data_IF_533211689976
#
_entry.id   IF_533211689976
#
_cell.length_a   1.000
_cell.length_b   1.000
_cell.length_c   1.000
_cell.angle_alpha   90.00
_cell.angle_beta   90.00
_cell.angle_gamma   90.00
#
_symmetry.space_group_name_H-M   'P 1'
#
loop_
_entity.id
_entity.type
_entity.pdbx_description
1 polymer ?
#
# COMPACT_ATOMS: atom_id res chain seq x y z
N UNK A 1 11.08 4.01 -15.74
CA UNK A 1 10.82 4.79 -15.24
C UNK A 1 10.03 4.29 -13.73
N UNK A 2 10.13 4.24 -12.54
CA UNK A 2 8.93 4.27 -11.60
C UNK A 2 8.09 5.39 -11.05
N UNK A 3 7.17 4.84 -10.90
CA UNK A 3 6.01 6.14 -10.53
C UNK A 3 5.90 6.28 -9.04
N UNK A 4 6.05 5.07 -8.62
CA UNK A 4 6.17 4.74 -7.13
C UNK A 4 7.01 3.33 -6.93
N UNK A 5 7.38 3.54 -5.40
CA UNK A 5 8.12 2.15 -5.26
C UNK A 5 8.24 1.79 -3.70
N UNK A 6 8.64 0.56 -3.39
CA UNK A 6 8.22 0.22 -2.15
C UNK A 6 8.65 -1.18 -1.86
N UNK A 7 8.65 -1.31 -0.16
CA UNK A 7 10.10 -2.39 0.26
C UNK A 7 8.86 -2.68 1.70
N UNK A 8 8.54 -3.53 1.90
CA UNK A 8 7.74 -3.71 3.52
C UNK A 8 9.07 -3.48 4.41
N UNK A 9 8.26 -3.09 5.50
CA UNK A 9 9.49 -3.37 6.90
C UNK A 9 9.78 -4.54 7.52
N UNK A 10 7.99 -5.36 7.34
CA UNK A 10 8.07 -6.80 7.84
C UNK A 10 7.61 -6.21 9.46
N UNK A 11 8.78 -5.91 10.24
CA UNK A 11 8.86 -5.50 12.25
C UNK A 11 9.81 -4.83 11.99
N UNK A 12 9.92 -4.13 13.59
CA UNK A 12 10.96 -3.08 13.63
C UNK A 12 11.73 -4.25 14.61
N UNK A 13 11.33 -5.22 14.88
CA UNK A 13 12.28 -6.60 16.13
C UNK A 13 13.27 -7.44 15.16
N UNK A 14 13.72 -8.41 15.89
CA UNK A 14 14.77 -9.30 15.64
C UNK A 14 14.02 -10.07 15.32
N UNK A 15 13.33 -10.74 14.57
CA UNK A 15 12.76 -11.96 14.71
C UNK A 15 13.46 -12.96 13.85
N UNK A 16 12.94 -14.90 14.39
CA UNK A 16 13.38 -15.82 13.67
C UNK A 16 13.51 -15.39 12.29
N UNK A 17 12.56 -15.13 11.55
CA UNK A 17 11.83 -14.90 10.26
C UNK A 17 12.64 -14.41 9.82
N UNK A 18 13.61 -13.49 10.22
CA UNK A 18 14.87 -12.11 9.59
C UNK A 18 16.12 -13.35 9.60
N UNK A 19 16.12 -14.93 10.01
CA UNK A 19 17.65 -15.36 10.36
C UNK A 19 17.67 -16.08 9.33
N UNK A 20 18.71 -16.75 8.28
CA UNK A 20 18.79 -17.28 7.12
C UNK A 20 20.26 -16.44 6.66
N UNK A 21 20.73 -17.05 5.67
CA UNK A 21 21.97 -16.78 4.67
C UNK A 21 21.75 -15.60 3.84
N UNK A 22 19.79 -15.05 3.64
CA UNK A 22 20.01 -13.03 3.18
C UNK A 22 19.14 -13.16 4.41
N UNK A 23 20.26 -12.47 5.14
CA UNK A 23 19.86 -11.29 6.12
C UNK A 23 18.83 -10.43 6.10
N UNK A 24 17.70 -10.41 6.52
CA UNK A 24 16.82 -8.78 6.47
C UNK A 24 16.76 -8.47 7.87
N UNK A 25 17.53 -7.11 7.73
CA UNK A 25 17.51 -6.55 9.24
C UNK A 25 16.44 -5.45 8.90
N UNK A 26 15.97 -4.96 10.25
CA UNK A 26 15.08 -3.79 10.31
C UNK A 26 15.70 -2.55 10.19
N UNK A 27 16.49 -2.55 10.39
CA UNK A 27 17.58 -1.14 10.28
C UNK A 27 17.91 -1.16 8.83
N UNK A 28 18.25 -2.20 7.70
CA UNK A 28 18.44 -1.94 6.53
C UNK A 28 17.13 -1.57 5.75
N UNK A 29 15.73 -1.83 5.92
CA UNK A 29 14.66 -1.56 5.57
C UNK A 29 14.48 -0.32 6.09
N UNK A 30 14.08 0.34 7.22
CA UNK A 30 14.29 1.43 7.28
C UNK A 30 15.20 2.47 6.56
N UNK A 31 16.48 2.08 6.52
CA UNK A 31 17.74 2.73 5.90
C UNK A 31 16.83 2.82 4.01
N UNK A 32 16.68 1.93 3.53
CA UNK A 32 15.68 2.10 2.42
C UNK A 32 14.42 3.07 2.44
N UNK A 33 13.72 2.68 3.42
CA UNK A 33 12.64 3.93 3.17
C UNK A 33 12.77 5.03 3.91
N UNK A 34 13.59 5.26 4.50
CA UNK A 34 14.32 6.78 4.88
C UNK A 34 14.72 7.96 3.25
N UNK A 35 15.40 6.72 2.61
CA UNK A 35 16.24 6.77 1.30
C UNK A 35 15.05 7.62 0.30
N UNK A 36 14.32 6.56 -0.20
CA UNK A 36 13.17 6.84 -0.68
C UNK A 36 12.38 8.39 -0.20
N UNK A 37 12.24 8.31 1.16
CA UNK A 37 11.55 10.07 1.36
C UNK A 37 12.59 10.97 1.25
N UNK A 38 14.26 10.73 1.54
CA UNK A 38 15.06 11.69 0.70
C UNK A 38 15.07 11.94 -0.81
N UNK A 39 14.69 10.72 -1.46
CA UNK A 39 14.73 11.01 -2.85
C UNK A 39 13.44 11.39 -3.15
N UNK A 40 12.43 12.11 -2.70
CA UNK A 40 11.00 12.53 -2.78
C UNK A 40 10.42 11.32 -3.96
N UNK A 41 10.49 9.81 -3.55
CA UNK A 41 9.57 8.46 -4.15
C UNK A 41 8.82 8.56 -3.31
N UNK A 42 7.59 8.32 -4.02
CA UNK A 42 5.79 7.60 -3.30
C UNK A 42 6.25 6.63 -3.09
N UNK A 43 6.31 5.86 -1.78
CA UNK A 43 6.60 4.87 -1.02
C UNK A 43 5.53 3.99 -0.47
N UNK A 44 5.53 2.54 -1.27
CA UNK A 44 4.58 1.60 -0.02
C UNK A 44 5.54 1.08 1.06
N UNK A 45 4.97 0.64 2.14
CA UNK A 45 5.74 -0.34 2.97
C UNK A 45 4.45 -1.09 3.93
N UNK A 46 5.02 -1.83 4.56
CA UNK A 46 4.19 -2.11 5.33
C UNK A 46 4.57 -2.99 6.58
N UNK A 47 4.04 -3.93 7.53
CA UNK A 47 4.45 -4.88 8.67
C UNK A 47 4.02 -6.15 8.45
N UNK A 48 4.49 -7.61 8.55
CA UNK A 48 3.92 -8.80 8.46
C UNK A 48 3.64 -8.89 9.93
N UNK A 49 2.41 -9.70 10.30
CA UNK A 49 1.84 -10.13 10.96
C UNK A 49 1.86 -11.64 11.55
N UNK A 50 2.51 -11.93 12.83
CA UNK A 50 2.39 -13.50 12.70
C UNK A 50 4.20 -14.27 12.25
N UNK A 51 5.05 -13.37 12.19
CA UNK A 51 6.15 -13.95 11.98
C UNK A 51 6.90 -13.78 12.84
N UNK A 52 6.74 -13.64 14.62
CA UNK A 52 6.77 -13.82 15.82
C UNK A 52 7.50 -12.69 16.52
N UNK A 53 7.15 -11.76 15.92
CA UNK A 53 6.62 -10.24 16.56
C UNK A 53 5.70 -10.42 17.63
N UNK A 54 5.80 -9.18 18.83
CA UNK A 54 4.74 -9.47 19.53
C UNK A 54 3.61 -8.39 19.30
N UNK A 55 2.58 -7.95 20.42
CA UNK A 55 1.99 -7.01 20.40
C UNK A 55 2.64 -4.92 20.23
N UNK A 56 3.86 -5.11 20.88
CA UNK A 56 4.64 -4.08 21.19
C UNK A 56 5.18 -3.83 19.80
N UNK A 57 6.09 -4.75 19.27
CA UNK A 57 7.10 -4.67 17.70
C UNK A 57 5.61 -4.24 16.67
N UNK A 58 4.94 -4.82 16.85
CA UNK A 58 3.82 -4.07 15.79
C UNK A 58 3.36 -2.55 16.09
N UNK A 59 3.20 -2.60 17.14
CA UNK A 59 2.97 -0.96 17.59
C UNK A 59 4.38 0.14 17.11
N UNK A 60 5.30 -0.08 17.05
CA UNK A 60 6.98 0.09 17.39
C UNK A 60 7.10 0.64 15.82
N UNK A 61 6.82 -0.59 15.25
CA UNK A 61 6.78 -0.62 13.68
C UNK A 61 6.06 -0.02 12.95
N UNK A 62 4.98 0.48 13.02
CA UNK A 62 3.87 1.45 12.67
C UNK A 62 4.23 3.21 13.15
N UNK A 63 4.56 3.04 14.02
CA UNK A 63 5.16 4.39 15.04
C UNK A 63 6.59 4.86 14.32
N UNK A 64 7.58 4.06 13.97
CA UNK A 64 8.63 3.95 12.84
C UNK A 64 8.13 4.40 11.63
N UNK A 65 7.34 3.90 11.05
CA UNK A 65 6.54 4.34 9.84
C UNK A 65 5.95 5.31 10.05
N UNK A 66 5.47 5.96 10.98
CA UNK A 66 4.64 7.32 11.03
C UNK A 66 5.66 8.62 10.72
N UNK A 67 7.00 8.20 12.00
CA UNK A 67 7.85 9.19 12.14
C UNK A 67 8.36 9.52 10.86
N UNK A 68 8.85 8.47 9.48
CA UNK A 68 9.46 8.84 8.70
C UNK A 68 8.31 9.34 7.54
N UNK A 69 7.07 9.28 7.53
CA UNK A 69 5.98 9.78 6.77
C UNK A 69 6.08 11.35 7.82
N UNK A 70 5.53 11.52 8.83
CA UNK A 70 6.25 12.87 9.07
C UNK A 70 7.24 13.89 8.72
N UNK A 71 8.84 13.17 8.50
CA UNK A 71 9.36 13.89 8.36
C UNK A 71 9.46 14.21 7.05
N UNK A 72 9.24 13.18 5.74
CA UNK A 72 9.15 13.24 4.51
C UNK A 72 8.07 13.39 3.37
N UNK A 73 7.36 13.49 4.34
CA UNK A 73 5.91 13.05 3.78
C UNK A 73 5.44 11.97 2.38
N UNK A 74 6.21 11.05 2.27
CA UNK A 74 6.14 10.49 1.35
C UNK A 74 5.73 9.06 1.28
N UNK A 75 5.21 8.56 2.21
CA UNK A 75 4.81 7.42 2.38
C UNK A 75 3.08 7.46 1.94
N UNK A 76 2.54 6.50 0.97
CA UNK A 76 1.26 6.74 0.47
C UNK A 76 0.60 5.92 1.21
N UNK A 77 1.01 4.85 1.52
CA UNK A 77 0.15 3.09 1.92
C UNK A 77 0.97 2.21 2.98
N UNK A 78 0.25 1.81 3.74
CA UNK A 78 0.33 0.78 4.10
C UNK A 78 0.33 -1.04 4.77
N UNK A 79 1.08 -1.56 4.11
CA UNK A 79 0.10 -2.97 4.05
C UNK A 79 0.13 -3.65 5.35
N UNK A 80 -0.96 -3.82 5.98
CA UNK A 80 -0.98 -4.95 7.08
C UNK A 80 -1.18 -6.38 6.92
N UNK A 81 -0.20 -7.31 6.40
CA UNK A 81 -0.19 -8.87 5.71
C UNK A 81 -0.44 -9.59 6.86
N UNK A 82 -1.13 -10.70 6.97
CA UNK A 82 -0.50 -12.05 7.53
C UNK A 82 0.27 -12.55 6.87
N UNK A 83 1.19 -13.53 8.03
CA UNK A 83 2.07 -14.76 7.16
C UNK A 83 0.89 -15.69 6.89
N UNK A 84 1.34 -16.71 5.99
CA UNK A 84 0.68 -18.50 5.74
C UNK A 84 1.62 -18.52 5.71
N UNK A 85 1.33 -19.95 5.93
CA UNK A 85 1.95 -21.37 6.25
C UNK A 85 2.69 -21.57 4.68
N UNK A 86 3.86 -21.58 4.23
CA UNK A 86 4.20 -22.48 3.10
C UNK A 86 5.40 -22.93 2.89
N UNK A 87 5.80 -23.77 2.28
CA UNK A 87 6.84 -24.48 2.54
C UNK A 87 8.52 -24.12 2.91
N UNK A 88 8.45 -22.46 2.86
CA UNK A 88 9.31 -22.18 3.07
C UNK A 88 9.05 -21.36 3.84
N UNK A 89 8.08 -21.41 5.17
CA UNK A 89 7.64 -20.48 6.12
C UNK A 89 6.45 -21.39 6.99
N UNK A 90 6.86 -21.88 8.27
CA UNK A 90 6.05 -23.05 9.41
C UNK A 90 5.26 -21.93 9.94
N UNK A 91 5.43 -20.51 10.07
CA UNK A 91 4.66 -19.66 11.02
C UNK A 91 3.18 -19.59 10.94
N UNK A 92 2.66 -19.66 11.74
CA UNK A 92 0.92 -20.34 12.06
C UNK A 92 0.28 -18.69 11.74
N UNK A 93 -0.68 -18.96 10.71
CA UNK A 93 -1.26 -18.00 10.46
C UNK A 93 -2.20 -17.32 11.41
N UNK A 94 -1.83 -15.85 11.57
CA UNK A 94 -3.11 -15.02 12.83
C UNK A 94 -4.57 -15.64 12.20
N UNK A 95 -4.96 -15.59 13.41
CA UNK A 95 -6.34 -15.31 13.26
C UNK A 95 -7.13 -14.30 13.07
N UNK A 96 -8.30 -14.26 12.66
CA UNK A 96 -9.64 -12.66 11.92
C UNK A 96 -8.84 -11.55 13.33
N UNK A 97 -9.26 -12.19 14.52
CA UNK A 97 -9.14 -11.51 15.91
C UNK A 97 -7.79 -10.55 15.49
N UNK A 98 -6.90 -10.61 15.72
CA UNK A 98 -5.63 -10.56 15.93
C UNK A 98 -5.70 -9.50 14.59
N UNK A 99 -6.06 -9.77 13.32
CA UNK A 99 -5.51 -8.93 12.37
C UNK A 99 -7.19 -7.96 12.51
N UNK A 100 -7.64 -7.77 12.73
CA UNK A 100 -8.65 -6.84 13.11
C UNK A 100 -8.21 -5.82 13.98
N UNK A 101 -7.73 -6.37 15.16
CA UNK A 101 -6.86 -5.27 16.47
C UNK A 101 -5.80 -4.79 15.16
N UNK A 102 -5.01 -5.46 14.48
CA UNK A 102 -3.76 -4.69 13.69
C UNK A 102 -3.97 -3.88 12.99
N UNK A 103 -4.94 -4.45 12.04
CA UNK A 103 -5.44 -2.59 11.04
C UNK A 103 -5.82 -1.88 12.29
N UNK A 104 -7.06 -1.82 13.14
CA UNK A 104 -6.90 -1.01 13.66
C UNK A 104 -6.06 -0.19 14.39
N UNK A 105 -5.18 -0.48 15.05
CA UNK A 105 -4.10 -0.37 15.02
C UNK A 105 -2.87 0.59 14.70
N UNK A 106 -3.22 -0.07 12.93
CA UNK A 106 -2.11 0.95 11.99
C UNK A 106 -3.46 2.22 11.79
N UNK A 107 -4.95 1.67 11.48
CA UNK A 107 -5.46 3.20 11.17
C UNK A 107 -5.27 4.28 11.93
N UNK A 108 -5.65 3.74 13.73
CA UNK A 108 -4.52 5.07 14.25
C UNK A 108 -4.11 5.61 14.65
N UNK A 109 -2.57 4.33 14.66
CA UNK A 109 -0.95 5.09 14.45
C UNK A 109 -0.59 5.62 13.53
N UNK A 110 -1.24 5.68 12.08
CA UNK A 110 -0.98 6.38 11.03
C UNK A 110 -1.64 7.73 10.75
N UNK A 111 -1.06 8.94 10.34
CA UNK A 111 -1.66 10.17 9.31
C UNK A 111 -2.97 9.53 8.46
N UNK A 112 -3.81 10.29 8.65
CA UNK A 112 -5.37 10.01 8.16
C UNK A 112 -5.08 10.19 5.95
N UNK A 113 -3.71 10.56 5.89
CA UNK A 113 -3.61 10.78 4.44
C UNK A 113 -2.59 9.19 3.84
N UNK A 114 -1.53 8.90 5.10
CA UNK A 114 -1.49 7.72 4.77
C UNK A 114 -2.54 6.50 4.73
N UNK A 115 -2.60 5.69 3.84
CA UNK A 115 -3.95 4.39 3.33
C UNK A 115 -3.47 3.20 3.94
N UNK A 116 -4.42 2.24 4.58
CA UNK A 116 -4.30 1.20 5.00
C UNK A 116 -4.86 0.11 4.55
N UNK A 117 -3.95 -0.68 3.69
CA UNK A 117 -4.29 -1.69 3.17
C UNK A 117 -4.14 -3.00 3.57
N UNK A 118 -4.77 -3.92 3.06
CA UNK A 118 -5.05 -5.60 3.64
C UNK A 118 -4.99 -6.30 1.84
N UNK A 119 -4.23 -7.45 1.96
CA UNK A 119 -3.94 -7.94 0.82
C UNK A 119 -4.90 -8.95 0.58
N UNK A 120 -6.17 -8.49 -0.16
CA UNK A 120 -7.42 -9.53 -0.35
C UNK A 120 -7.43 -10.83 -0.58
N UNK A 121 -6.47 -11.10 -1.12
CA UNK A 121 -6.08 -13.03 -1.42
C UNK A 121 -5.14 -13.33 -0.74
N UNK A 122 -4.80 -12.60 0.70
CA UNK A 122 -4.19 -13.34 1.52
C UNK A 122 -5.46 -13.41 3.10
N UNK A 123 -6.19 -12.15 3.44
CA UNK A 123 -6.60 -11.81 4.20
C UNK A 123 -7.82 -11.56 3.74
N UNK A 124 -9.08 -11.79 4.83
CA UNK A 124 -10.41 -11.40 4.79
C UNK A 124 -10.95 -9.89 4.80
N UNK A 125 -10.48 -9.16 3.54
CA UNK A 125 -10.45 -7.79 3.08
C UNK A 125 -11.89 -7.44 3.72
N UNK A 126 -12.92 -8.00 3.49
CA UNK A 126 -14.49 -7.88 3.55
C UNK A 126 -14.75 -7.42 5.27
N UNK A 127 -13.39 -8.26 6.28
CA UNK A 127 -14.12 -8.23 7.43
C UNK A 127 -13.48 -7.56 8.15
N UNK A 128 -12.48 -6.78 7.61
CA UNK A 128 -11.47 -5.31 8.35
C UNK A 128 -12.07 -4.18 7.19
N UNK A 129 -13.21 -3.85 6.88
CA UNK A 129 -13.48 -2.46 6.63
C UNK A 129 -13.51 -2.17 7.61
N UNK A 130 -14.25 -2.29 8.50
CA UNK A 130 -14.79 -1.29 9.45
C UNK A 130 -13.85 -1.39 10.70
N UNK A 131 -12.59 -1.83 10.19
CA UNK A 131 -11.22 -1.37 10.93
C UNK A 131 -10.11 -0.35 10.62
N UNK A 132 -10.78 -0.07 9.76
CA UNK A 132 -10.08 1.28 8.77
C UNK A 132 -9.32 1.09 7.66
N UNK A 133 -9.55 -0.33 7.13
CA UNK A 133 -8.92 -0.26 5.25
C UNK A 133 -9.70 0.82 4.50
N UNK A 134 -8.71 0.92 3.70
CA UNK A 134 -8.99 1.58 2.64
C UNK A 134 -8.89 1.88 1.27
N UNK A 135 -7.93 0.49 1.22
CA UNK A 135 -6.97 0.36 0.01
C UNK A 135 -7.18 -1.37 -0.52
N UNK A 136 -7.49 -1.94 -1.19
CA UNK A 136 -7.51 -3.51 -1.40
C UNK A 136 -6.13 -3.95 -2.10
N UNK A 137 -5.13 -2.71 -2.78
CA UNK A 137 -3.96 -3.18 -3.33
C UNK A 137 -3.88 -3.10 -4.96
N UNK A 138 -3.24 -3.91 -5.32
CA UNK A 138 -2.41 -4.06 -6.70
C UNK A 138 -3.19 -5.29 -7.16
N UNK A 139 -4.67 -4.95 -7.21
CA UNK A 139 -5.22 -6.41 -8.41
C UNK A 139 -4.90 -6.64 -9.73
N UNK A 140 -4.67 -7.88 -10.34
CA UNK A 140 -4.19 -7.88 -11.35
C UNK A 140 -5.72 -9.18 -12.13
N UNK A 141 -6.02 -8.09 -12.81
CA UNK A 141 -7.43 -9.93 -13.87
C UNK A 141 -6.51 -10.72 -14.80
N UNK A 142 -5.66 -10.19 -15.24
CA UNK A 142 -4.60 -10.96 -16.16
C UNK A 142 -3.43 -11.52 -16.01
N UNK A 143 -2.75 -11.06 -15.24
CA UNK A 143 -0.90 -11.24 -14.47
C UNK A 143 -1.11 -12.08 -13.19
N UNK A 144 0.02 -13.29 -13.05
CA UNK A 144 -0.66 -13.79 -11.62
C UNK A 144 0.70 -12.86 -10.39
N UNK A 145 -0.09 -12.88 -9.48
CA UNK A 145 0.81 -12.67 -8.58
C UNK A 145 2.23 -12.84 -8.39
N UNK A 146 3.32 -12.36 -9.00
CA UNK A 146 4.47 -12.55 -8.53
C UNK A 146 5.67 -12.60 -7.67
N UNK A 147 4.79 -11.65 -6.14
CA UNK A 147 5.16 -12.08 -5.23
C UNK A 147 4.71 -13.25 -3.96
N UNK A 148 3.30 -13.76 -4.23
CA UNK A 148 2.69 -14.91 -3.89
C UNK A 148 1.89 -15.81 -5.32
N UNK A 149 3.09 -16.28 -5.82
CA UNK A 149 2.15 -17.25 -7.12
C UNK A 149 1.33 -18.07 -6.78
N UNK A 150 1.67 -18.87 -5.36
CA UNK A 150 0.50 -19.91 -4.85
C UNK A 150 -1.16 -19.20 -4.65
N UNK A 151 -0.94 -17.90 -4.86
CA UNK A 151 -2.46 -17.39 -4.68
C UNK A 151 -3.24 -16.04 -5.91
N UNK A 152 -4.15 -16.56 -6.48
CA UNK A 152 -4.59 -15.78 -7.35
C UNK A 152 -5.56 -14.58 -6.93
N UNK A 153 -5.20 -13.28 -7.68
CA UNK A 153 -5.60 -12.54 -7.23
C UNK A 153 -7.52 -12.74 -7.31
N UNK A 154 -8.04 -11.72 -6.39
CA UNK A 154 -9.57 -11.93 -6.39
C UNK A 154 -10.21 -11.58 -7.94
N UNK A 155 -11.06 -11.86 -7.97
CA UNK A 155 -11.89 -11.36 -9.18
C UNK A 155 -12.27 -10.23 -8.85
N UNK A 156 -12.24 -9.02 -10.07
CA UNK A 156 -12.70 -7.50 -10.08
C UNK A 156 -14.41 -7.68 -9.41
N UNK A 157 -15.39 -8.74 -9.83
CA UNK A 157 -16.44 -8.88 -9.23
C UNK A 157 -16.73 -9.15 -7.67
N UNK A 158 -15.74 -10.11 -7.00
CA UNK A 158 -15.12 -10.04 -5.31
C UNK A 158 -15.01 -8.53 -4.83
N UNK A 159 -13.93 -8.08 -5.80
CA UNK A 159 -13.66 -6.77 -4.96
C UNK A 159 -14.80 -5.22 -5.10
N UNK A 160 -15.35 -6.10 -6.19
CA UNK A 160 -16.92 -4.51 -6.12
C UNK A 160 -17.83 -5.32 -5.34
N UNK A 161 -17.91 -6.49 -4.60
CA UNK A 161 -19.29 -7.38 -4.02
C UNK A 161 -18.34 -6.84 -2.17
N UNK A 162 -16.75 -6.35 -2.16
CA UNK A 162 -16.75 -6.35 -1.13
C UNK A 162 -16.69 -4.38 -1.06
N UNK A 163 -16.21 -3.99 -1.81
CA UNK A 163 -16.40 -2.65 -1.80
C UNK A 163 -18.13 -2.03 -1.46
N UNK A 164 -19.47 -2.48 -2.37
CA UNK A 164 -20.53 -2.62 -1.93
C UNK A 164 -21.15 -3.10 -0.93
N UNK A 165 -20.80 -3.96 -0.01
CA UNK A 165 -21.27 -4.23 1.15
C UNK A 165 -20.51 -3.79 2.23
N UNK A 166 -19.74 -3.10 2.00
CA UNK A 166 -19.21 -1.38 2.72
C UNK A 166 -20.30 -0.24 2.10
N UNK A 167 -21.06 -0.41 1.40
CA UNK A 167 -21.25 0.77 0.70
C UNK A 167 -20.83 2.14 0.27
N UNK A 168 -19.29 1.36 -0.27
CA UNK A 168 -18.28 2.34 -0.91
C UNK A 168 -18.57 2.03 -2.15
N UNK A 169 -17.84 3.19 -3.09
CA UNK A 169 -17.57 2.95 -4.41
C UNK A 169 -16.26 2.08 -4.24
N UNK A 170 -15.80 1.37 -5.66
CA UNK A 170 -15.20 0.94 -6.14
C UNK A 170 -14.07 1.34 -7.39
N UNK A 171 -13.13 2.02 -6.77
CA UNK A 171 -12.33 2.91 -8.20
C UNK A 171 -10.65 1.91 -8.15
N UNK A 172 -9.94 2.31 -9.86
CA UNK A 172 -9.32 1.94 -10.12
C UNK A 172 -8.16 3.30 -9.19
N UNK A 173 -6.90 3.30 -9.33
CA UNK A 173 -6.01 4.17 -8.84
C UNK A 173 -4.49 4.20 -9.72
N UNK A 174 -3.50 5.23 -9.95
CA UNK A 174 -2.67 5.70 -10.44
C UNK A 174 -1.54 4.12 -8.95
N UNK A 175 -0.57 3.85 -9.66
CA UNK A 175 0.63 3.71 -8.44
C UNK A 175 0.89 4.59 -7.81
N UNK A 176 0.61 5.88 -7.68
CA UNK A 176 0.86 7.25 -7.34
C UNK A 176 -0.40 8.11 -7.06
N UNK A 177 -0.63 8.26 -5.72
CA UNK A 177 -1.62 8.49 -5.09
C UNK A 177 -2.52 10.03 -5.36
N UNK A 178 -3.41 10.44 -4.97
CA UNK A 178 -3.93 11.93 -5.97
C UNK A 178 -2.77 12.82 -4.81
N UNK A 179 -3.14 12.85 -3.96
CA UNK A 179 -2.04 13.72 -3.34
C UNK A 179 -0.45 13.94 -3.91
N UNK A 180 -0.07 13.24 -4.38
CA UNK A 180 1.65 13.88 -4.57
C UNK A 180 1.24 14.13 -6.94
N UNK A 181 -0.05 13.79 -7.03
CA UNK A 181 -0.14 14.22 -8.48
C UNK A 181 -0.32 16.00 -8.32
N UNK A 182 0.47 16.54 -9.77
CA UNK A 182 -0.03 17.89 -9.83
C UNK A 182 -1.30 18.13 -9.74
N UNK A 183 -1.51 19.72 -10.07
CA UNK A 183 -2.86 19.99 -9.64
C UNK A 183 -3.93 19.53 -11.17
N UNK A 184 -3.40 19.98 -12.57
CA UNK A 184 -4.00 19.67 -13.43
C UNK A 184 -4.01 17.81 -13.57
N UNK A 185 -3.75 17.03 -13.13
CA UNK A 185 -3.82 15.77 -12.95
C UNK A 185 -4.49 14.92 -11.83
N UNK A 186 -4.44 15.69 -10.58
CA UNK A 186 -5.40 15.68 -9.54
C UNK A 186 -6.98 15.68 -9.65
N UNK A 187 -7.94 14.58 -9.48
CA UNK A 187 -9.11 14.90 -9.57
C UNK A 187 -9.60 16.01 -8.62
N UNK A 188 -10.87 16.82 -9.33
CA UNK A 188 -11.74 17.90 -8.56
C UNK A 188 -11.81 17.85 -7.15
N UNK A 189 -12.36 16.63 -7.24
CA UNK A 189 -13.24 16.14 -5.74
C UNK A 189 -11.95 15.70 -4.63
N UNK A 190 -10.82 16.12 -4.93
CA UNK A 190 -9.52 15.56 -3.99
C UNK A 190 -9.87 16.07 -2.71
N UNK A 191 -10.18 16.09 -1.82
CA UNK A 191 -10.59 16.67 -0.50
C UNK A 191 -9.28 16.47 0.44
N UNK A 192 -8.54 15.65 0.35
CA UNK A 192 -7.30 15.17 1.41
C UNK A 192 -6.49 16.16 1.21
N UNK A 193 -5.42 15.90 2.65
CA UNK A 193 -3.86 16.95 2.23
C UNK A 193 -3.09 16.58 0.68
N UNK A 194 -2.99 17.66 0.64
CA UNK A 194 -1.99 17.59 -0.59
C UNK A 194 -0.89 17.80 -0.15
N UNK A 195 0.47 16.46 -1.11
CA UNK A 195 1.69 16.25 -0.46
C UNK A 195 2.32 17.11 -0.22
N UNK A 196 3.35 17.44 0.68
CA UNK A 196 4.12 18.92 1.04
C UNK A 196 4.99 18.63 -0.13
N UNK A 197 5.94 19.60 -0.83
CA UNK A 197 7.23 19.56 -1.70
C UNK A 197 8.07 19.02 -1.19
N UNK A 198 8.62 17.77 -1.49
CA UNK A 198 9.67 16.70 -1.53
C UNK A 198 10.87 17.30 -0.56
N UNK A 199 11.77 16.86 -0.05
CA UNK A 199 13.04 17.53 0.88
C UNK A 199 13.87 17.94 -0.01
N UNK A 200 13.89 17.38 -1.52
CA UNK A 200 14.96 17.47 -2.13
C UNK A 200 14.79 18.42 -3.40
N UNK A 201 13.73 19.29 -3.05
CA UNK A 201 13.72 20.48 -4.03
C UNK A 201 13.14 19.76 -5.17
N UNK A 202 12.89 18.88 -5.24
CA UNK A 202 12.23 17.99 -6.39
C UNK A 202 10.65 17.87 -6.72
N UNK A 203 10.78 16.65 -7.48
CA UNK A 203 9.11 16.94 -7.82
C UNK A 203 8.98 14.78 -7.71
N UNK A 204 7.51 15.11 -6.77
CA UNK A 204 6.82 13.63 -6.49
C UNK A 204 6.76 12.38 -7.81
N UNK A 205 6.67 13.07 -8.87
CA UNK A 205 6.38 12.51 -10.44
C UNK A 205 7.63 13.16 -11.31
N UNK A 206 8.36 11.69 -11.25
CA UNK A 206 9.51 12.13 -12.60
C UNK A 206 8.85 12.89 -13.80
N UNK A 207 9.78 13.74 -14.67
CA UNK A 207 9.20 14.02 -15.93
C UNK A 207 8.90 12.82 -16.91
N UNK A 208 9.78 12.23 -16.82
CA UNK A 208 9.28 10.77 -17.74
C UNK A 208 7.67 10.46 -18.04
N UNK A 209 7.38 10.34 -16.21
CA UNK A 209 6.14 9.75 -15.93
C UNK A 209 4.93 10.41 -16.29
N UNK A 210 5.18 11.65 -16.05
CA UNK A 210 4.26 12.94 -16.64
C UNK A 210 4.30 12.87 -18.03
N UNK A 211 5.25 12.82 -18.67
CA UNK A 211 5.57 13.23 -20.38
C UNK A 211 4.59 11.50 -20.95
N UNK A 212 4.57 10.76 -20.10
CA UNK A 212 3.70 9.23 -20.53
C UNK A 212 2.18 9.77 -19.98
N UNK A 213 2.04 9.86 -18.94
CA UNK A 213 0.53 10.77 -18.67
C UNK A 213 -0.08 11.39 -19.61
N UNK A 214 0.57 12.71 -20.19
CA UNK A 214 0.03 13.78 -20.84
C UNK A 214 0.18 13.33 -22.68
N UNK A 215 0.71 12.04 -22.72
CA UNK A 215 0.74 11.69 -24.40
C UNK A 215 -0.86 11.39 -24.55
N UNK A 216 -0.63 11.95 -26.17
CA UNK A 216 -2.29 12.13 -26.43
C UNK A 216 -2.07 10.81 -26.92
N UNK A 217 -2.34 9.35 -26.70
CA UNK A 217 -2.74 8.36 -27.17
C UNK A 217 -3.88 7.54 -25.97
N UNK A 218 -3.84 6.10 -26.37
CA UNK A 218 -5.11 5.31 -26.04
C UNK A 218 -4.85 5.31 -24.32
N UNK A 219 -2.93 5.28 -24.35
CA UNK A 219 -2.82 4.89 -22.77
C UNK A 219 -2.66 6.06 -21.83
N UNK A 220 -2.51 7.65 -22.01
CA UNK A 220 -2.12 8.53 -22.16
C UNK A 220 -3.55 8.64 -21.09
N UNK A 221 -4.72 9.17 -22.45
CA UNK A 221 -6.11 8.97 -22.43
C UNK A 221 -6.64 8.21 -20.96
N UNK A 222 -5.94 6.90 -20.91
CA UNK A 222 -6.75 5.86 -19.76
C UNK A 222 -5.83 5.97 -18.18
N UNK A 223 -4.43 6.48 -18.11
CA UNK A 223 -3.98 7.10 -17.29
C UNK A 223 -4.79 8.39 -16.73
N UNK A 224 -5.14 9.35 -17.36
CA UNK A 224 -5.95 10.19 -17.04
C UNK A 224 -7.45 9.77 -16.59
N UNK A 225 -8.09 9.06 -17.19
CA UNK A 225 -9.26 8.85 -16.65
C UNK A 225 -9.11 7.87 -15.13
N UNK A 226 -8.28 7.70 -15.02
CA UNK A 226 -8.31 6.94 -14.32
C UNK A 226 -7.85 8.07 -12.49
N UNK A 227 -6.56 8.96 -13.00
CA UNK A 227 -6.07 9.76 -12.16
C UNK A 227 -7.65 10.86 -11.71
N UNK A 228 -8.33 10.80 -12.46
CA UNK A 228 -9.62 11.56 -12.31
C UNK A 228 -10.80 10.82 -11.86
N UNK A 229 -10.38 9.32 -11.64
CA UNK A 229 -11.44 8.70 -11.24
C UNK A 229 -13.32 8.50 -12.12
N UNK A 230 -12.70 8.91 -13.58
CA UNK A 230 -13.99 9.36 -14.04
C UNK A 230 -14.90 7.83 -14.29
N UNK A 231 -15.11 7.08 -13.21
CA UNK A 231 -16.16 5.87 -13.24
C UNK A 231 -15.85 4.42 -12.37
N UNK A 232 -16.75 4.02 -11.72
CA UNK A 232 -16.27 3.10 -11.12
C UNK A 232 -15.62 2.57 -11.95
N UNK A 233 -14.83 0.73 -11.60
CA UNK A 233 -14.06 -0.02 -12.17
C UNK A 233 -15.39 -0.77 -12.77
N UNK A 234 -15.76 -0.84 -14.01
CA UNK A 234 -16.28 -1.52 -15.02
C UNK A 234 -16.70 -3.13 -14.82
N UNK A 235 -16.98 -3.76 -13.88
CA UNK A 235 -16.85 -4.76 -13.79
C UNK A 235 -17.31 -5.61 -14.76
N UNK A 236 -16.90 -6.69 -14.96
CA UNK A 236 -17.12 -7.30 -16.21
C UNK A 236 -19.08 -8.62 -15.85
N UNK A 237 -20.16 -8.52 -16.25
CA UNK A 237 -20.92 -9.52 -15.87
C UNK A 237 -20.76 -10.82 -16.31
#
# INVERSE_FOLDING_TARGET
>A
VNASMGVMLETTADVRAHSGGRRKTPGQRLNTIRNAGELGVPFTTGILVGIGEDWRDRAESLLAIRELHKRYDHIQEVIVQNVVPNERSAFEKPDLETMRRVVSMARVALPEEVSVQVPPNLTPARELLDCGVDDLGGVSPITDDYINPDYEWPALRELGDIAGGAGVPLYERLPTYDRYLPDELRRESFDGHVADEPSNGGAWLPPAIRERIDADDAHGRRFRAVARRDGPLSVPE
#
